data_IF_533975549343
#
_entry.id   IF_533975549343
#
_cell.length_a   1.000
_cell.length_b   1.000
_cell.length_c   1.000
_cell.angle_alpha   90.00
_cell.angle_beta   90.00
_cell.angle_gamma   90.00
#
_symmetry.space_group_name_H-M   'P 1'
#
loop_
_entity.id
_entity.type
_entity.pdbx_description
1 polymer ?
#
# COMPACT_ATOMS: atom_id res chain seq x y z
N UNK A 1 -15.32 -10.66 -2.13
CA UNK A 1 -14.01 -11.20 -3.20
C UNK A 1 -13.08 -11.24 -2.13
N UNK A 2 -12.56 -12.77 -1.80
CA UNK A 2 -11.47 -13.16 -0.99
C UNK A 2 -10.03 -12.86 -2.01
N UNK A 3 -8.90 -12.34 -0.78
CA UNK A 3 -7.48 -11.89 -2.04
C UNK A 3 -6.93 -13.30 -1.32
N UNK A 4 -6.17 -14.16 -1.60
CA UNK A 4 -5.34 -14.75 -1.18
C UNK A 4 -3.72 -13.91 -1.29
N UNK A 5 -3.96 -13.81 0.33
CA UNK A 5 -2.56 -13.04 0.77
C UNK A 5 -1.53 -14.29 1.21
N UNK A 6 -0.49 -14.51 0.76
CA UNK A 6 0.29 -15.41 1.55
C UNK A 6 1.91 -14.68 1.76
N UNK A 7 2.62 -14.99 2.02
CA UNK A 7 4.04 -14.61 2.91
C UNK A 7 4.91 -13.76 1.77
N UNK A 8 4.59 -13.99 0.57
CA UNK A 8 5.25 -13.53 -1.14
C UNK A 8 4.34 -12.36 -1.46
N UNK A 9 3.20 -12.16 -0.63
CA UNK A 9 2.52 -10.98 -1.35
C UNK A 9 3.40 -9.79 -0.91
N UNK A 10 2.96 -8.43 -1.50
CA UNK A 10 3.90 -7.47 -1.36
C UNK A 10 2.45 -6.50 -2.02
N UNK A 11 1.94 -5.37 -1.45
CA UNK A 11 0.73 -5.04 -1.68
C UNK A 11 0.51 -3.27 -1.80
N UNK A 12 0.72 -2.61 -2.63
CA UNK A 12 0.60 -1.53 -3.15
C UNK A 12 -1.28 -1.16 -2.79
N UNK A 13 -1.92 0.30 -2.18
CA UNK A 13 -2.98 0.40 -1.61
C UNK A 13 -3.42 1.77 -2.04
N UNK A 14 -4.07 1.83 -2.99
CA UNK A 14 -4.43 3.04 -3.74
C UNK A 14 -5.54 3.71 -2.62
N UNK A 15 -5.55 5.70 -2.51
CA UNK A 15 -6.28 5.87 -1.48
C UNK A 15 -5.32 5.48 0.00
N UNK A 16 -4.85 5.45 -0.02
CA UNK A 16 -4.15 4.70 1.58
C UNK A 16 -4.50 5.83 2.70
N UNK A 17 -3.91 7.24 2.62
CA UNK A 17 -3.86 8.36 2.95
C UNK A 17 -5.45 9.03 3.39
N UNK A 18 -6.31 8.39 2.48
CA UNK A 18 -7.56 8.94 2.96
C UNK A 18 -8.05 7.96 4.02
N UNK A 19 -9.38 8.52 4.77
CA UNK A 19 -10.02 7.71 5.82
C UNK A 19 -10.47 6.24 5.90
N UNK A 20 -10.83 5.51 4.71
CA UNK A 20 -10.98 4.49 4.59
C UNK A 20 -9.70 4.03 4.55
N UNK A 21 -9.12 3.68 3.08
CA UNK A 21 -7.71 3.85 3.10
C UNK A 21 -6.64 3.76 4.00
N UNK A 22 -6.59 4.39 5.30
CA UNK A 22 -6.27 4.19 6.67
C UNK A 22 -6.29 2.95 7.14
N UNK A 23 -7.70 2.82 7.45
CA UNK A 23 -8.59 1.84 7.99
C UNK A 23 -8.21 0.65 7.53
N UNK A 24 -8.51 0.52 6.21
CA UNK A 24 -8.18 -0.50 5.50
C UNK A 24 -6.53 -0.93 5.57
N UNK A 25 -5.67 -0.19 5.89
CA UNK A 25 -4.30 -0.55 5.59
C UNK A 25 -3.84 -0.72 7.18
N UNK A 26 -4.63 -0.48 8.05
CA UNK A 26 -4.55 -0.83 9.39
C UNK A 26 -4.94 -2.01 10.02
N UNK A 27 -5.89 -2.56 9.29
CA UNK A 27 -6.61 -3.80 9.20
C UNK A 27 -5.90 -4.79 8.56
N UNK A 28 -4.91 -4.41 7.45
CA UNK A 28 -4.31 -5.78 6.95
C UNK A 28 -2.86 -5.82 7.47
N UNK A 29 -2.30 -4.64 8.22
CA UNK A 29 -0.80 -4.61 8.78
C UNK A 29 -0.97 -5.45 9.74
N UNK A 30 -2.60 -5.51 10.83
CA UNK A 30 -2.61 -6.31 12.10
C UNK A 30 -2.73 -8.11 11.63
N UNK A 31 -3.35 -7.69 10.47
CA UNK A 31 -3.75 -9.27 9.88
C UNK A 31 -2.21 -9.71 9.37
N UNK A 32 -1.07 -9.13 9.47
CA UNK A 32 0.05 -9.94 9.14
C UNK A 32 0.71 -9.41 7.64
N UNK A 33 -0.12 -8.46 6.84
CA UNK A 33 -0.19 -8.49 5.34
C UNK A 33 1.21 -7.41 5.22
N UNK A 34 2.18 -7.71 4.34
CA UNK A 34 2.85 -6.89 3.73
C UNK A 34 2.87 -5.72 2.95
N UNK A 35 2.59 -4.36 3.54
CA UNK A 35 2.67 -3.10 2.60
C UNK A 35 3.67 -2.37 1.93
N UNK A 36 4.07 -2.52 0.95
CA UNK A 36 4.82 -1.84 0.31
C UNK A 36 5.05 -0.52 0.38
N UNK A 37 3.63 -0.11 -0.22
CA UNK A 37 3.60 1.46 -0.77
C UNK A 37 2.41 1.64 -0.79
N UNK A 38 2.23 3.09 0.15
CA UNK A 38 0.39 3.19 -0.79
C UNK A 38 0.58 4.92 -1.85
N UNK A 39 -0.73 4.82 -2.87
CA UNK A 39 -0.79 5.64 -3.74
C UNK A 39 -1.76 6.60 -3.35
N UNK A 40 -1.45 8.15 -3.18
CA UNK A 40 -2.44 9.21 -3.20
C UNK A 40 -1.82 10.26 -4.29
N UNK A 41 -2.34 10.31 -5.23
CA UNK A 41 -1.88 11.64 -6.20
C UNK A 41 -2.06 12.94 -5.69
N UNK A 42 -0.61 13.93 -5.43
CA UNK A 42 -0.50 14.55 -4.69
C UNK A 42 -0.01 14.75 -2.90
N UNK A 43 0.09 13.20 -2.77
CA UNK A 43 0.34 13.07 -1.60
C UNK A 43 1.80 12.26 -1.45
N UNK A 44 2.25 12.14 -2.61
CA UNK A 44 4.28 11.74 -2.57
C UNK A 44 4.30 12.63 -1.31
N UNK A 45 5.70 11.53 -0.59
CA UNK A 45 6.55 11.76 0.38
C UNK A 45 6.11 11.73 1.50
N UNK A 46 4.37 11.68 2.03
CA UNK A 46 3.80 11.28 3.20
C UNK A 46 4.04 9.52 3.45
N UNK A 47 4.08 9.76 4.38
CA UNK A 47 3.90 8.18 5.14
C UNK A 47 3.09 7.79 6.10
N UNK A 48 2.57 6.17 6.09
CA UNK A 48 1.61 5.87 7.44
C UNK A 48 2.04 4.88 7.75
N UNK A 49 2.15 4.98 9.27
CA UNK A 49 2.93 4.02 9.66
C UNK A 49 3.93 3.53 9.30
N UNK A 50 5.18 3.97 8.91
CA UNK A 50 6.22 4.24 8.16
C UNK A 50 6.37 3.48 6.82
N UNK A 51 4.66 3.09 6.30
CA UNK A 51 4.80 3.20 4.37
C UNK A 51 4.65 4.46 4.07
N UNK A 52 5.66 4.27 2.62
CA UNK A 52 5.96 5.90 1.77
C UNK A 52 4.75 5.95 1.19
N UNK A 53 4.52 6.62 0.63
CA UNK A 53 3.39 7.27 -0.40
C UNK A 53 3.91 8.11 -1.12
N UNK A 54 3.54 7.59 -2.90
CA UNK A 54 3.68 7.88 -3.91
C UNK A 54 2.27 8.54 -4.27
N UNK A 55 2.75 9.65 -5.86
CA UNK A 55 1.71 10.31 -6.45
C UNK A 55 1.33 8.82 -7.34
N UNK A 56 1.49 8.30 -7.79
CA UNK A 56 1.40 7.06 -8.81
C UNK A 56 1.84 5.84 -8.31
N UNK A 57 1.00 5.11 -9.10
CA UNK A 57 1.32 3.27 -8.87
C UNK A 57 2.65 3.44 -9.76
N UNK A 58 2.75 3.41 -10.87
CA UNK A 58 4.31 3.73 -11.39
C UNK A 58 5.11 3.82 -10.92
N UNK A 59 5.26 5.40 -9.71
CA UNK A 59 6.46 5.63 -8.93
C UNK A 59 6.49 4.87 -8.01
N UNK A 60 5.06 4.03 -7.65
CA UNK A 60 5.84 3.13 -6.31
C UNK A 60 6.27 2.32 -6.17
N UNK A 61 6.16 1.73 -8.04
CA UNK A 61 6.34 -0.06 -8.39
C UNK A 61 7.91 0.48 -8.84
N UNK A 62 8.32 1.29 -9.43
CA UNK A 62 9.85 2.21 -9.39
C UNK A 62 10.55 1.81 -7.94
N UNK A 63 10.67 2.22 -7.37
CA UNK A 63 10.88 2.49 -5.98
C UNK A 63 10.68 1.00 -5.20
N UNK A 64 9.87 0.42 -5.27
CA UNK A 64 9.03 -0.75 -4.52
C UNK A 64 9.17 -2.36 -5.51
N UNK A 65 10.21 -2.58 -6.93
CA UNK A 65 9.56 -3.62 -7.88
C UNK A 65 9.34 -4.56 -7.51
N UNK A 66 9.38 -5.32 -6.05
CA UNK A 66 8.27 -6.47 -5.42
C UNK A 66 7.25 -6.44 -5.19
N UNK A 67 6.39 -5.30 -5.54
CA UNK A 67 4.86 -5.10 -5.22
C UNK A 67 4.26 -6.21 -6.29
N UNK A 68 3.65 -6.63 -5.87
CA UNK A 68 2.91 -7.88 -6.48
C UNK A 68 1.20 -7.96 -6.46
N UNK A 69 0.86 -7.21 -5.96
CA UNK A 69 -0.68 -6.80 -5.46
C UNK A 69 -0.96 -5.47 -5.49
N UNK A 70 -2.10 -5.09 -5.60
CA UNK A 70 -2.83 -3.71 -5.96
C UNK A 70 -4.45 -3.88 -5.17
N UNK A 71 -4.58 -2.35 -4.35
CA UNK A 71 -6.11 -2.72 -3.57
C UNK A 71 -6.04 -1.14 -3.97
#
# INVERSE_FOLDING_TARGET
>A
MAILIDENTRIVIQGMTGREGRLRAGMMLDAGAVISAGVTPGRGGESFRGIPVYDTVTAARQAHPEINASL
#
